data_IF_614008805774
#
_entry.id   IF_614008805774
#
_cell.length_a   1.000
_cell.length_b   1.000
_cell.length_c   1.000
_cell.angle_alpha   90.00
_cell.angle_beta   90.00
_cell.angle_gamma   90.00
#
_symmetry.space_group_name_H-M   'P 1'
#
loop_
_entity.id
_entity.type
_entity.pdbx_description
1 polymer ?
#
# COMPACT_ATOMS: atom_id res chain seq x y z
N UNK A 1 -10.73 17.83 10.82
CA UNK A 1 -9.59 17.56 10.11
C UNK A 1 -10.22 17.70 8.73
N UNK A 2 -9.67 18.84 7.69
CA UNK A 2 -9.56 18.96 6.55
C UNK A 2 -8.98 18.08 5.52
N UNK A 3 -9.06 17.85 4.55
CA UNK A 3 -8.08 16.93 3.08
C UNK A 3 -7.02 17.12 3.22
N UNK A 4 -6.45 18.62 3.12
CA UNK A 4 -5.15 18.49 3.15
C UNK A 4 -4.62 18.64 4.47
N UNK A 5 -5.20 18.88 5.53
CA UNK A 5 -4.32 18.77 6.90
C UNK A 5 -4.23 16.87 6.86
N UNK A 6 -5.19 16.32 6.13
CA UNK A 6 -4.97 14.26 6.60
C UNK A 6 -3.88 14.14 5.43
N UNK A 7 -3.55 15.15 4.22
CA UNK A 7 -2.68 14.50 3.14
C UNK A 7 -0.87 15.51 3.61
N UNK A 8 -0.89 16.06 4.48
CA UNK A 8 0.06 16.33 5.11
C UNK A 8 0.60 15.19 6.67
N UNK A 9 -0.27 15.09 7.18
CA UNK A 9 -0.38 14.04 8.20
C UNK A 9 0.11 12.94 7.36
N UNK A 10 -0.37 12.40 6.62
CA UNK A 10 0.15 10.97 5.91
C UNK A 10 1.19 11.40 5.06
N UNK A 11 1.71 12.54 4.81
CA UNK A 11 3.23 12.05 4.87
C UNK A 11 3.88 12.85 5.62
N UNK A 12 4.32 13.39 6.79
CA UNK A 12 4.26 13.18 8.10
C UNK A 12 4.31 12.24 8.84
N UNK A 13 3.39 11.55 9.20
CA UNK A 13 3.88 10.34 10.07
C UNK A 13 4.15 8.75 9.14
N UNK A 14 3.40 8.94 7.53
CA UNK A 14 3.51 7.64 6.97
C UNK A 14 4.21 7.74 5.46
N UNK A 15 5.30 8.60 5.30
CA UNK A 15 6.09 9.04 3.91
C UNK A 15 6.97 7.75 4.34
N UNK A 16 7.28 7.01 4.86
CA UNK A 16 8.40 5.54 5.20
C UNK A 16 8.16 4.65 4.63
N UNK A 17 6.64 4.38 5.18
CA UNK A 17 5.08 3.22 5.15
C UNK A 17 4.97 3.51 3.57
N UNK A 18 4.77 4.30 3.26
CA UNK A 18 4.35 4.61 1.99
C UNK A 18 5.29 4.19 0.98
N UNK A 19 7.02 4.69 1.03
CA UNK A 19 8.10 4.20 0.35
C UNK A 19 8.26 2.44 -0.01
N UNK A 20 8.01 2.16 1.53
CA UNK A 20 8.41 0.74 1.78
C UNK A 20 6.85 -0.41 1.17
N UNK A 21 6.20 0.26 0.79
CA UNK A 21 5.23 -0.60 0.06
C UNK A 21 5.12 -0.35 -1.13
N UNK A 22 5.16 0.95 -1.38
CA UNK A 22 5.82 0.81 -2.93
C UNK A 22 6.79 -0.06 -3.45
N UNK A 23 7.84 0.11 -2.63
CA UNK A 23 9.14 -0.83 -2.98
C UNK A 23 9.45 -2.54 -2.89
N UNK A 24 7.89 -2.69 -1.87
CA UNK A 24 7.67 -4.42 -1.47
C UNK A 24 7.14 -4.49 -3.24
N UNK A 25 5.86 -2.98 -3.73
CA UNK A 25 5.03 -3.70 -5.14
C UNK A 25 5.66 -4.11 -6.22
N UNK A 26 6.96 -3.10 -6.16
CA UNK A 26 7.96 -3.64 -7.44
C UNK A 26 8.27 -4.92 -7.25
N UNK A 27 9.14 -5.25 -6.01
CA UNK A 27 9.35 -6.81 -6.20
C UNK A 27 8.66 -7.66 -6.12
N UNK A 28 7.85 -7.74 -5.87
CA UNK A 28 6.60 -8.56 -5.73
C UNK A 28 6.38 -8.41 -7.49
N UNK A 29 6.05 -7.58 -8.00
CA UNK A 29 5.60 -7.74 -9.16
C UNK A 29 6.63 -8.17 -9.97
N UNK A 30 7.58 -8.07 -9.76
CA UNK A 30 9.44 -8.11 -10.54
C UNK A 30 9.18 -9.88 -10.51
N UNK A 31 9.10 -10.26 -9.69
CA UNK A 31 9.26 -11.80 -8.83
C UNK A 31 7.65 -12.44 -9.46
N UNK A 32 6.48 -12.18 -9.38
CA UNK A 32 5.52 -12.64 -9.64
C UNK A 32 5.18 -12.56 -11.18
N UNK A 33 5.53 -11.67 -11.72
CA UNK A 33 5.30 -11.47 -12.86
C UNK A 33 4.11 -10.90 -13.77
N UNK A 34 3.31 -10.52 -12.90
CA UNK A 34 2.02 -10.21 -12.93
C UNK A 34 1.26 -8.92 -11.81
N UNK A 35 0.50 -7.91 -12.03
CA UNK A 35 0.07 -6.84 -11.39
C UNK A 35 -0.78 -7.12 -10.12
N UNK A 36 0.29 -7.46 -8.98
CA UNK A 36 -0.05 -8.10 -7.49
C UNK A 36 -0.42 -6.94 -6.86
N UNK A 37 -1.73 -7.40 -6.21
CA UNK A 37 -2.58 -7.30 -5.24
C UNK A 37 -1.88 -7.25 -4.26
N UNK A 38 -0.85 -8.15 -3.68
CA UNK A 38 -0.08 -8.45 -2.41
C UNK A 38 0.06 -7.50 -1.90
N UNK A 39 1.05 -6.16 -2.13
CA UNK A 39 0.89 -4.56 -1.69
C UNK A 39 -0.92 -4.31 -0.86
N UNK A 40 -2.04 -4.76 -1.56
CA UNK A 40 -3.47 -4.64 -0.77
C UNK A 40 -3.66 -5.80 -0.02
N UNK A 41 -2.99 -6.92 -0.15
CA UNK A 41 -3.50 -7.68 0.46
C UNK A 41 -2.62 -7.67 2.22
N UNK A 42 -1.33 -7.63 2.03
CA UNK A 42 -0.64 -7.36 2.99
C UNK A 42 -0.89 -6.38 3.77
N UNK A 43 -1.60 -5.59 3.25
CA UNK A 43 -2.12 -3.78 3.91
C UNK A 43 -3.30 -4.39 4.42
N UNK A 44 -4.74 -5.33 3.84
CA UNK A 44 -5.70 -6.11 3.91
C UNK A 44 -5.74 -6.39 5.59
N UNK A 45 -4.76 -7.32 5.06
CA UNK A 45 -4.54 -8.27 6.66
C UNK A 45 -3.96 -6.95 7.63
N UNK A 46 -3.11 -6.09 7.83
CA UNK A 46 -2.88 -5.27 8.51
C UNK A 46 -4.70 -4.32 9.40
N UNK A 47 -5.24 -4.01 8.53
CA UNK A 47 -6.23 -3.63 8.46
C UNK A 47 -6.78 -4.54 9.81
N UNK A 48 -7.09 -5.76 9.28
CA UNK A 48 -7.66 -6.84 10.34
C UNK A 48 -6.97 -7.62 11.58
N UNK A 49 -5.96 -7.12 11.57
CA UNK A 49 -5.08 -7.03 12.80
C UNK A 49 -5.10 -5.75 13.39
N UNK A 50 -5.74 -5.23 13.32
CA UNK A 50 -5.92 -3.37 13.61
C UNK A 50 -7.15 -3.88 14.56
N UNK A 51 -7.80 -4.24 13.98
CA UNK A 51 -9.24 -4.49 14.38
C UNK A 51 -9.39 -5.46 15.61
N UNK A 52 -8.35 -6.82 15.04
CA UNK A 52 -8.60 -7.77 16.20
C UNK A 52 -7.55 -6.71 17.43
N UNK A 53 -6.96 -6.22 17.00
CA UNK A 53 -6.04 -5.74 18.61
C UNK A 53 -7.21 -4.43 19.44
N UNK A 54 -7.98 -3.60 18.72
CA UNK A 54 -9.05 -2.97 19.02
C UNK A 54 -10.30 -4.13 19.73
N UNK A 55 -10.64 -4.97 19.11
CA UNK A 55 -11.10 -5.96 19.89
C UNK A 55 -11.04 -6.66 21.50
N UNK A 56 -9.17 -7.40 21.23
CA UNK A 56 -8.64 -7.20 22.35
C UNK A 56 -8.51 -6.16 23.24
N UNK A 57 -8.64 -5.14 23.76
CA UNK A 57 -8.74 -3.89 23.87
C UNK A 57 -7.55 -3.40 24.50
N UNK A 58 -6.55 -3.74 23.36
CA UNK A 58 -4.99 -3.40 23.29
C UNK A 58 -4.84 -1.88 22.87
N UNK A 59 -5.53 -1.42 22.48
CA UNK A 59 -5.40 -0.06 22.23
C UNK A 59 -7.18 0.52 22.78
N UNK A 60 -6.65 2.12 22.88
CA UNK A 60 -7.79 2.71 22.92
C UNK A 60 -8.60 3.30 21.22
N UNK A 61 -9.76 3.21 21.37
CA UNK A 61 -10.72 4.03 20.21
C UNK A 61 -9.86 4.75 19.40
N UNK A 62 -9.47 5.82 20.05
CA UNK A 62 -8.57 7.14 20.01
C UNK A 62 -6.79 6.55 18.75
N UNK A 63 -6.49 5.79 19.71
CA UNK A 63 -5.29 5.10 18.66
C UNK A 63 -5.90 4.57 18.14
N UNK A 64 -6.85 3.85 17.91
CA UNK A 64 -7.36 3.35 16.73
C UNK A 64 -7.60 4.15 15.52
N UNK A 65 -8.02 5.00 15.66
CA UNK A 65 -8.68 6.06 14.54
C UNK A 65 -7.13 6.42 14.06
N UNK A 66 -6.55 6.92 14.65
CA UNK A 66 -4.83 7.43 14.36
C UNK A 66 -4.21 6.74 13.50
N UNK A 67 -4.00 5.37 14.16
CA UNK A 67 -3.06 4.42 13.06
C UNK A 67 -4.05 4.25 11.79
N UNK A 68 -5.29 4.35 12.36
CA UNK A 68 -5.65 3.77 10.44
C UNK A 68 -6.01 4.52 9.77
N UNK A 69 -6.14 5.88 10.07
CA UNK A 69 -6.24 7.28 9.51
C UNK A 69 -4.55 7.75 8.93
N UNK A 70 -3.77 7.73 9.74
CA UNK A 70 -2.35 8.34 9.46
C UNK A 70 -1.50 7.83 9.16
N UNK A 71 -1.51 6.06 9.51
CA UNK A 71 -0.54 5.06 8.52
C UNK A 71 -0.95 4.30 7.98
N UNK A 72 -2.14 3.87 8.15
CA UNK A 72 -2.71 2.82 7.33
C UNK A 72 -3.21 3.29 5.86
N UNK A 73 -4.00 3.80 6.29
CA UNK A 73 -4.83 4.53 4.93
C UNK A 73 -3.74 4.97 3.75
N UNK A 74 -2.39 6.08 4.21
CA UNK A 74 -1.48 6.08 3.01
C UNK A 74 -1.04 5.04 2.28
N UNK A 75 -0.60 4.35 3.27
CA UNK A 75 0.19 2.85 2.71
C UNK A 75 -1.19 2.33 1.75
N UNK A 76 -2.13 2.37 1.96
CA UNK A 76 -2.98 1.60 0.77
C UNK A 76 -3.35 2.41 -0.35
N UNK A 77 -3.71 3.93 -0.17
CA UNK A 77 -3.07 4.66 -1.22
C UNK A 77 -2.30 4.64 -2.12
N UNK A 78 -1.05 4.73 -1.52
CA UNK A 78 0.17 4.75 -2.13
C UNK A 78 0.26 3.54 -3.27
N UNK A 79 -0.10 2.30 -2.22
CA UNK A 79 -0.16 1.23 -2.87
C UNK A 79 -1.30 0.94 -4.08
N UNK A 80 -2.29 1.78 -4.17
CA UNK A 80 -3.10 1.79 -5.17
C UNK A 80 -2.81 2.39 -6.54
N UNK A 81 -2.60 3.79 -5.85
CA UNK A 81 -2.21 4.70 -7.14
C UNK A 81 -0.78 4.03 -7.61
N UNK A 82 -0.24 3.72 -6.48
CA UNK A 82 1.39 2.74 -7.72
C UNK A 82 0.96 1.96 -9.10
N UNK A 83 -0.09 0.90 -8.82
CA UNK A 83 -0.56 -0.29 -9.48
C UNK A 83 -1.42 0.37 -10.49
N UNK A 84 -2.15 1.34 -9.90
CA UNK A 84 -2.56 1.97 -10.84
C UNK A 84 -2.05 2.68 -12.19
N UNK A 85 -0.83 3.69 -11.57
CA UNK A 85 0.26 4.65 -12.79
C UNK A 85 0.97 3.00 -13.24
N UNK A 86 0.75 1.83 -12.89
CA UNK A 86 2.13 0.99 -13.75
C UNK A 86 0.91 0.47 -14.99
N UNK A 87 -0.46 0.19 -14.57
CA UNK A 87 -1.49 -0.38 -14.89
C UNK A 87 -1.61 0.34 -16.46
N UNK A 88 -1.34 1.99 -15.89
CA UNK A 88 -1.50 3.20 -17.13
C UNK A 88 -0.58 2.93 -18.01
N UNK A 89 1.18 3.06 -17.25
CA UNK A 89 2.31 3.18 -18.48
C UNK A 89 2.22 1.93 -19.38
N UNK A 90 1.87 0.58 -18.87
CA UNK A 90 1.93 -0.25 -20.04
C UNK A 90 0.15 -0.80 -20.49
N UNK A 91 -0.49 0.08 -20.26
CA UNK A 91 -1.87 0.45 -21.15
C UNK A 91 -2.71 -1.05 -20.91
N UNK A 92 -2.66 -1.73 -19.54
CA UNK A 92 -3.20 -2.61 -19.09
C UNK A 92 -2.28 -3.74 -19.54
N UNK A 93 -1.33 -4.20 -20.28
CA UNK A 93 -0.27 -4.77 -20.73
C UNK A 93 -0.22 -5.93 -19.32
N UNK A 94 0.03 -6.81 -19.24
CA UNK A 94 0.65 -7.88 -17.83
C UNK A 94 1.79 -7.14 -18.39
N UNK A 95 2.87 -7.57 -16.95
CA UNK A 95 4.34 -7.99 -16.35
C UNK A 95 4.57 -9.25 -17.63
N UNK A 96 4.69 -8.99 -18.75
CA UNK A 96 5.83 -9.78 -19.90
C UNK A 96 7.12 -9.71 -19.24
N UNK A 97 7.63 -11.00 -19.26
CA UNK A 97 9.13 -11.49 -19.60
C UNK A 97 9.66 -10.31 -20.82
N UNK A 98 10.56 -9.83 -20.82
CA UNK A 98 11.58 -9.75 -21.79
C UNK A 98 12.33 -10.85 -22.12
N UNK A 99 12.02 -11.62 -22.97
CA UNK A 99 12.56 -12.74 -23.32
C UNK A 99 14.01 -12.08 -23.83
N UNK A 100 14.97 -12.57 -23.02
CA UNK A 100 16.49 -12.16 -23.48
C UNK A 100 16.33 -12.38 -25.30
N UNK A 101 17.36 -11.47 -25.56
CA UNK A 101 17.67 -11.82 -26.93
C UNK A 101 18.48 -12.90 -27.19
N UNK A 102 17.58 -14.05 -27.59
CA UNK A 102 18.67 -15.14 -28.08
C UNK A 102 19.50 -14.90 -28.79
N UNK A 103 21.53 -14.61 -28.32
CA UNK A 103 22.29 -14.52 -29.10
C UNK A 103 22.83 -15.55 -30.07
#
# INVERSE_FOLDING_TARGET
MTVSQLIIGWFYYGILYMGLSMMATVIINRVAKHYFTAPLVINAVAVSLLVVLLLLKQFTAEQFWFNLLFVYMPIVAASAIFNLGLFLIRKGKPLKEEIMPEE
#
